data_IF_983863234069
#
_entry.id   IF_983863234069
#
_cell.length_a   1.000
_cell.length_b   1.000
_cell.length_c   1.000
_cell.angle_alpha   90.00
_cell.angle_beta   90.00
_cell.angle_gamma   90.00
#
_symmetry.space_group_name_H-M   'P 1'
#
loop_
_entity.id
_entity.type
_entity.pdbx_description
1 polymer ?
#
# COMPACT_ATOMS: atom_id res chain seq x y z
N UNK A 1 7.71 -44.47 34.04
CA UNK A 1 8.54 -43.47 33.96
C UNK A 1 8.89 -42.75 32.14
N UNK A 2 8.81 -44.14 31.79
CA UNK A 2 9.67 -43.88 30.11
C UNK A 2 8.60 -42.95 29.35
N UNK A 3 7.54 -43.88 29.39
CA UNK A 3 6.08 -43.25 29.23
C UNK A 3 5.94 -41.89 29.28
N UNK A 4 5.49 -41.24 30.88
CA UNK A 4 5.78 -40.14 31.07
C UNK A 4 6.66 -39.12 31.26
N UNK A 5 7.83 -39.26 30.57
CA UNK A 5 8.67 -38.72 29.55
C UNK A 5 8.46 -38.02 28.70
N UNK A 6 7.97 -39.20 27.47
CA UNK A 6 7.69 -38.84 26.37
C UNK A 6 6.37 -37.79 26.04
N UNK A 7 5.30 -38.25 27.10
CA UNK A 7 4.22 -37.33 26.56
C UNK A 7 4.65 -35.95 27.69
N UNK A 8 5.04 -35.62 28.26
CA UNK A 8 5.50 -34.17 28.61
C UNK A 8 6.69 -33.69 27.52
N UNK A 9 7.37 -34.11 26.58
CA UNK A 9 8.67 -33.81 25.88
C UNK A 9 7.82 -33.55 24.56
N UNK A 10 6.57 -34.32 24.32
CA UNK A 10 5.64 -34.18 22.89
C UNK A 10 5.18 -32.80 23.21
N UNK A 11 4.13 -32.63 24.64
CA UNK A 11 2.99 -31.65 25.45
C UNK A 11 4.46 -30.40 24.69
N UNK A 12 5.66 -30.20 25.26
CA UNK A 12 6.53 -29.35 25.47
C UNK A 12 7.09 -28.82 23.46
N UNK A 13 6.66 -29.43 22.99
CA UNK A 13 7.16 -29.31 21.57
C UNK A 13 6.10 -28.96 20.98
N UNK A 14 4.43 -29.37 21.25
CA UNK A 14 3.63 -28.75 20.57
C UNK A 14 3.34 -27.36 21.17
N UNK A 15 3.55 -27.31 22.62
CA UNK A 15 3.49 -25.77 22.71
C UNK A 15 4.59 -24.29 22.48
N UNK A 16 5.56 -24.85 21.69
CA UNK A 16 6.99 -23.94 21.40
C UNK A 16 6.18 -23.65 19.85
N UNK A 17 5.32 -24.02 19.17
CA UNK A 17 4.85 -23.87 17.77
C UNK A 17 4.24 -22.60 17.88
N UNK A 18 3.76 -22.18 19.47
CA UNK A 18 2.98 -21.05 19.37
C UNK A 18 4.00 -19.91 19.92
N UNK A 19 5.16 -19.80 19.18
CA UNK A 19 5.53 -18.53 20.08
C UNK A 19 5.25 -17.32 19.70
N UNK A 20 5.10 -16.23 20.19
CA UNK A 20 4.66 -14.95 19.95
C UNK A 20 5.72 -14.09 18.99
N UNK A 21 5.60 -14.15 17.50
CA UNK A 21 6.96 -13.79 16.74
C UNK A 21 6.41 -12.41 16.46
N UNK A 22 7.18 -10.89 16.98
CA UNK A 22 6.79 -10.12 16.45
C UNK A 22 7.11 -9.87 15.30
N UNK A 23 6.32 -9.43 13.94
CA UNK A 23 6.66 -9.02 12.73
C UNK A 23 6.02 -7.65 12.31
N UNK A 24 6.89 -6.78 11.42
CA UNK A 24 6.28 -5.38 11.06
C UNK A 24 5.58 -5.83 9.73
N UNK A 25 4.12 -4.96 9.91
CA UNK A 25 2.97 -5.15 8.77
C UNK A 25 3.34 -4.24 8.13
N UNK A 26 3.02 -3.70 6.82
CA UNK A 26 3.31 -2.83 6.53
C UNK A 26 1.96 -2.24 6.11
N UNK A 27 1.25 -1.46 6.36
CA UNK A 27 -0.26 -0.75 6.21
C UNK A 27 0.02 0.21 4.82
N UNK A 28 0.66 1.10 4.63
CA UNK A 28 0.86 1.89 3.49
C UNK A 28 1.76 1.87 3.06
N UNK A 29 2.49 1.49 1.30
CA UNK A 29 3.70 1.39 1.04
C UNK A 29 4.02 3.14 0.55
N UNK A 30 5.72 3.05 0.47
CA UNK A 30 5.88 4.11 -0.12
C UNK A 30 6.13 4.78 -1.34
N UNK A 31 4.91 5.84 -2.00
CA UNK A 31 4.58 6.42 -3.00
C UNK A 31 5.09 7.68 -2.92
N UNK A 32 6.08 8.01 -3.91
CA UNK A 32 6.31 9.37 -4.18
C UNK A 32 6.46 9.68 -5.76
N UNK A 33 6.07 10.98 -5.91
CA UNK A 33 6.09 11.32 -7.18
C UNK A 33 5.58 12.65 -7.97
N UNK A 34 5.18 13.14 -9.06
CA UNK A 34 4.85 14.34 -9.74
C UNK A 34 3.32 14.77 -9.59
N UNK A 35 2.89 15.70 -9.18
CA UNK A 35 1.88 16.05 -10.04
C UNK A 35 1.41 17.26 -11.21
N UNK A 36 0.80 16.81 -12.14
CA UNK A 36 1.26 17.93 -13.34
C UNK A 36 -0.26 18.44 -13.84
N UNK A 37 -0.55 19.37 -14.44
CA UNK A 37 -1.40 19.26 -14.70
C UNK A 37 -0.97 19.99 -16.23
N UNK A 38 -1.51 19.51 -17.16
CA UNK A 38 -0.84 20.39 -18.90
C UNK A 38 0.39 20.41 -18.72
N UNK A 39 1.04 19.72 -18.49
CA UNK A 39 2.29 19.46 -18.43
C UNK A 39 2.97 20.59 -17.26
N UNK A 40 2.32 21.65 -16.51
CA UNK A 40 2.51 22.70 -16.14
C UNK A 40 2.67 21.99 -13.83
N UNK A 41 3.79 22.18 -12.94
CA UNK A 41 3.45 21.73 -11.73
C UNK A 41 1.81 21.84 -10.49
N UNK A 42 1.73 21.24 -10.52
CA UNK A 42 0.39 21.24 -9.30
C UNK A 42 1.06 21.66 -7.79
N UNK A 43 0.72 22.83 -7.15
CA UNK A 43 1.14 23.07 -6.08
C UNK A 43 0.16 23.16 -5.04
N UNK A 44 0.17 23.25 -4.01
CA UNK A 44 -0.54 22.87 -2.57
C UNK A 44 -1.76 21.96 -2.66
N UNK A 45 -2.00 20.84 -3.28
CA UNK A 45 -2.61 19.83 -3.89
C UNK A 45 -2.84 19.16 -2.79
N UNK A 46 -3.35 18.67 -1.74
CA UNK A 46 -3.52 17.63 -0.52
C UNK A 46 -3.84 16.34 -1.15
N UNK A 47 -2.61 15.52 -1.01
CA UNK A 47 -2.46 13.88 -1.23
C UNK A 47 -3.19 13.04 -0.36
N UNK A 48 -3.97 12.32 -0.35
CA UNK A 48 -4.39 11.64 0.66
C UNK A 48 -4.57 10.12 0.40
N UNK A 49 -4.33 9.48 0.88
CA UNK A 49 -4.52 7.70 1.47
C UNK A 49 -5.68 7.61 1.59
N UNK A 50 -6.28 6.32 0.87
CA UNK A 50 -7.75 5.16 1.49
C UNK A 50 -7.07 3.98 0.87
N UNK A 51 -7.62 3.25 2.53
CA UNK A 51 -7.34 1.93 2.42
C UNK A 51 -9.53 1.23 2.48
N UNK A 52 -9.81 2.25 1.92
CA UNK A 52 -11.38 1.96 1.79
C UNK A 52 -11.61 1.86 0.34
N UNK A 53 -12.58 0.52 -0.07
CA UNK A 53 -13.08 1.02 -1.33
C UNK A 53 -14.69 0.59 -1.19
N UNK A 54 -14.96 1.73 -1.56
CA UNK A 54 -16.93 2.04 -1.56
C UNK A 54 -17.77 1.23 -2.34
N UNK A 55 -18.63 0.83 -2.12
CA UNK A 55 -19.74 -0.10 -3.07
C UNK A 55 -19.83 0.64 -4.54
N UNK A 56 -19.71 1.57 -4.45
CA UNK A 56 -19.48 2.07 -6.19
C UNK A 56 -18.64 2.09 -6.67
N UNK A 57 -17.78 1.10 -6.54
CA UNK A 57 -16.57 1.35 -6.98
C UNK A 57 -15.66 2.68 -7.11
N UNK A 58 -15.82 3.64 -5.63
CA UNK A 58 -15.05 4.39 -5.42
C UNK A 58 -13.94 4.38 -4.44
N UNK A 59 -12.95 4.57 -5.29
CA UNK A 59 -11.39 4.12 -4.38
C UNK A 59 -10.80 5.20 -3.18
N UNK A 60 -11.58 6.21 -3.04
CA UNK A 60 -11.11 7.33 -2.50
C UNK A 60 -12.18 8.11 -1.02
N UNK A 61 -12.54 6.95 -0.92
CA UNK A 61 -13.34 6.37 1.04
C UNK A 61 -12.90 7.05 1.91
N UNK A 62 -13.19 8.22 2.43
CA UNK A 62 -12.62 8.71 3.76
C UNK A 62 -11.42 8.22 3.88
N UNK A 63 -10.39 9.12 3.20
CA UNK A 63 -8.84 9.11 2.74
C UNK A 63 -8.48 10.24 3.35
N UNK A 64 -7.76 9.93 4.19
CA UNK A 64 -6.52 10.59 4.82
C UNK A 64 -5.83 11.19 4.56
N UNK A 65 -5.35 12.55 4.61
CA UNK A 65 -4.28 13.34 4.04
C UNK A 65 -3.18 13.35 4.53
N UNK A 66 -2.06 12.93 3.87
CA UNK A 66 -0.81 12.68 4.28
C UNK A 66 0.39 13.68 3.85
N UNK A 67 0.22 14.15 2.86
CA UNK A 67 0.78 15.05 2.48
C UNK A 67 0.12 16.05 1.63
N UNK A 68 1.30 17.04 0.78
CA UNK A 68 0.57 18.30 0.00
C UNK A 68 1.63 18.48 -0.97
N UNK A 69 1.79 18.42 -2.05
CA UNK A 69 2.36 18.90 -3.02
C UNK A 69 3.05 20.26 -3.44
N UNK A 70 4.51 20.26 -3.43
CA UNK A 70 5.56 21.28 -3.51
C UNK A 70 5.08 22.18 -4.79
N UNK A 71 5.68 23.44 -4.41
CA UNK A 71 5.67 24.58 -5.95
C UNK A 71 6.33 23.56 -7.25
N UNK A 72 7.34 22.23 -7.16
CA UNK A 72 7.38 21.81 -8.00
C UNK A 72 6.37 20.68 -8.90
N UNK A 73 5.25 20.60 -7.97
CA UNK A 73 4.04 19.71 -7.63
C UNK A 73 4.62 18.19 -7.30
N UNK A 74 5.75 17.92 -6.57
CA UNK A 74 5.97 16.84 -6.05
C UNK A 74 5.82 16.50 -4.56
N UNK A 75 5.20 15.29 -4.81
CA UNK A 75 4.68 14.55 -3.45
C UNK A 75 5.19 13.46 -3.04
N UNK A 76 5.46 13.11 -1.67
CA UNK A 76 5.62 11.84 -1.06
C UNK A 76 4.50 11.07 0.09
N UNK A 77 4.19 10.30 0.15
CA UNK A 77 3.45 9.78 0.71
C UNK A 77 4.57 8.35 1.43
N UNK A 78 4.51 8.94 3.21
CA UNK A 78 6.04 7.80 3.22
C UNK A 78 4.91 6.36 3.90
N UNK A 79 6.05 5.09 3.93
CA UNK A 79 5.25 4.54 4.44
C UNK A 79 4.73 4.20 5.90
N UNK A 80 3.89 3.54 6.25
CA UNK A 80 3.67 3.29 7.41
C UNK A 80 3.55 1.70 8.14
N UNK A 81 4.22 1.09 8.89
CA UNK A 81 4.40 0.34 9.63
C UNK A 81 4.05 -0.15 10.60
N UNK A 82 3.27 -1.25 10.78
CA UNK A 82 2.46 -1.84 12.30
C UNK A 82 3.08 -2.61 12.92
N UNK A 83 4.06 -2.51 14.24
CA UNK A 83 3.96 -4.00 14.61
C UNK A 83 2.78 -5.17 15.12
N UNK A 84 2.99 -6.36 14.70
CA UNK A 84 2.23 -7.21 14.70
C UNK A 84 2.82 -8.24 15.91
N UNK A 85 2.27 -8.43 16.97
CA UNK A 85 2.68 -9.65 18.01
C UNK A 85 2.36 -10.97 17.44
N UNK A 86 1.24 -11.10 17.09
CA UNK A 86 0.61 -12.92 16.58
C UNK A 86 0.91 -12.77 14.85
N UNK A 87 1.60 -13.50 14.78
CA UNK A 87 1.47 -14.80 13.28
C UNK A 87 0.34 -15.33 13.64
N UNK A 88 -0.56 -16.12 12.81
CA UNK A 88 -1.53 -17.26 12.56
C UNK A 88 -0.77 -17.99 11.88
N UNK A 89 -0.26 -19.43 12.17
CA UNK A 89 0.43 -20.20 11.32
C UNK A 89 -0.66 -20.27 9.93
N UNK A 90 -1.81 -19.98 10.22
CA UNK A 90 -2.70 -20.10 9.12
C UNK A 90 -2.78 -19.45 7.95
N UNK A 91 -1.84 -18.06 8.22
CA UNK A 91 -2.04 -16.96 7.36
C UNK A 91 -0.79 -16.34 7.41
N UNK A 92 0.20 -17.04 6.80
CA UNK A 92 1.92 -16.35 7.01
C UNK A 92 1.37 -15.01 6.20
N UNK A 93 2.30 -14.26 6.99
CA UNK A 93 2.90 -12.60 6.02
C UNK A 93 2.68 -11.99 4.85
N UNK A 94 3.55 -13.44 4.15
CA UNK A 94 4.00 -13.67 2.75
C UNK A 94 2.99 -13.67 1.86
N UNK A 95 1.42 -13.71 2.20
CA UNK A 95 0.14 -14.19 1.82
C UNK A 95 -0.70 -13.12 1.98
N UNK A 96 -0.22 -12.27 2.75
CA UNK A 96 -1.10 -10.72 3.42
C UNK A 96 -0.87 -9.60 2.11
N UNK A 97 -1.76 -9.35 0.95
CA UNK A 97 -1.65 -8.56 0.57
C UNK A 97 -2.80 -7.26 0.84
N UNK A 98 -2.59 -6.05 0.98
CA UNK A 98 -3.34 -4.93 0.96
C UNK A 98 -3.78 -3.84 -0.15
N UNK A 99 -4.69 -3.03 -0.13
CA UNK A 99 -4.59 -2.15 -1.34
C UNK A 99 -4.76 -0.91 -0.32
N UNK A 100 -4.60 0.02 -1.22
CA UNK A 100 -4.28 1.26 -1.16
C UNK A 100 -4.45 2.36 -1.90
N UNK A 101 -5.46 3.26 -2.13
CA UNK A 101 -5.28 4.33 -2.86
C UNK A 101 -4.98 5.79 -2.74
N UNK A 102 -3.86 6.11 -3.37
CA UNK A 102 -3.80 7.43 -3.57
C UNK A 102 -4.86 8.59 -4.25
N UNK A 103 -5.26 9.83 -3.28
CA UNK A 103 -6.14 10.43 -3.91
C UNK A 103 -5.69 11.67 -3.86
N UNK A 104 -6.06 12.04 -4.76
CA UNK A 104 -5.67 14.07 -4.98
C UNK A 104 -7.52 14.89 -4.97
N UNK A 105 -6.89 15.74 -4.03
CA UNK A 105 -8.32 16.52 -4.03
C UNK A 105 -7.63 18.29 -4.67
N UNK A 106 -8.59 18.39 -5.23
CA UNK A 106 -8.26 19.71 -6.10
C UNK A 106 -9.27 20.35 -7.18
N UNK A 107 -9.44 21.86 -7.61
CA UNK A 107 -10.17 22.31 -8.48
C UNK A 107 -11.91 21.77 -7.53
N UNK A 108 -11.86 21.59 -6.80
CA UNK A 108 -13.62 21.00 -6.30
C UNK A 108 -13.57 19.78 -6.81
N UNK A 109 -12.94 19.14 -6.78
CA UNK A 109 -12.92 17.61 -7.40
C UNK A 109 -11.96 16.68 -6.84
N UNK A 110 -12.32 14.99 -6.39
CA UNK A 110 -11.40 14.29 -5.84
C UNK A 110 -11.01 13.64 -7.26
N UNK A 111 -9.55 13.22 -6.98
CA UNK A 111 -9.63 11.83 -8.43
C UNK A 111 -8.22 11.06 -7.66
N UNK A 112 -8.52 9.58 -8.33
CA UNK A 112 -7.83 8.67 -8.00
C UNK A 112 -6.42 9.14 -8.86
N UNK A 113 -5.74 8.76 -7.92
CA UNK A 113 -4.07 8.72 -8.59
C UNK A 113 -3.88 7.47 -8.89
N UNK A 114 -3.79 6.57 -7.60
CA UNK A 114 -3.23 4.91 -7.82
C UNK A 114 -3.87 4.13 -7.30
N UNK A 115 -3.60 2.66 -7.79
CA UNK A 115 -4.56 1.75 -7.23
C UNK A 115 -3.18 1.05 -6.42
N UNK A 116 -2.88 0.94 -5.10
CA UNK A 116 -1.45 -0.57 -5.07
C UNK A 116 -1.83 -0.76 -4.53
N UNK A 117 -1.69 -2.04 -4.79
CA UNK A 117 -1.81 -3.69 -4.45
C UNK A 117 -0.74 -4.26 -4.16
N UNK A 118 -0.20 -4.37 -2.68
CA UNK A 118 1.15 -4.88 -2.27
C UNK A 118 1.21 -5.59 -0.88
N UNK A 119 1.98 -6.90 -1.09
CA UNK A 119 2.22 -7.42 0.23
C UNK A 119 2.51 -6.47 1.42
N UNK A 120 2.21 -6.94 2.51
CA UNK A 120 2.60 -6.31 3.69
C UNK A 120 3.78 -7.05 4.14
N UNK A 121 4.22 -7.74 4.16
CA UNK A 121 5.53 -8.45 4.31
C UNK A 121 6.96 -7.20 4.04
N UNK A 122 6.86 -6.73 3.25
CA UNK A 122 7.82 -5.95 2.74
C UNK A 122 7.23 -4.77 1.72
N UNK A 123 8.08 -3.99 2.44
CA UNK A 123 8.20 -2.65 1.93
C UNK A 123 8.81 -2.30 0.32
N UNK A 124 7.64 -1.67 -0.50
CA UNK A 124 8.09 -1.24 -1.76
C UNK A 124 7.81 0.14 -2.17
N UNK A 125 8.43 0.75 -3.06
CA UNK A 125 8.54 2.04 -3.11
C UNK A 125 8.17 2.36 -4.72
N UNK A 126 6.97 2.88 -4.46
CA UNK A 126 6.14 3.30 -6.15
C UNK A 126 7.09 4.83 -6.29
N UNK A 127 7.07 4.72 -7.94
CA UNK A 127 7.41 6.77 -8.44
C UNK A 127 6.49 6.46 -9.38
N UNK A 128 5.57 7.73 -9.70
CA UNK A 128 4.72 7.90 -10.20
C UNK A 128 5.28 9.69 -11.00
N UNK A 129 4.26 9.62 -12.34
CA UNK A 129 4.04 10.97 -13.14
C UNK A 129 2.22 10.87 -13.07
N UNK A 130 1.73 11.74 -12.73
CA UNK A 130 0.21 11.83 -12.54
C UNK A 130 -0.34 13.03 -13.27
N UNK A 131 -0.74 13.21 -14.07
CA UNK A 131 -1.40 14.02 -14.98
C UNK A 131 -2.98 14.38 -14.89
N UNK A 132 -3.51 15.94 -13.76
CA UNK A 132 -4.60 15.81 -13.70
C UNK A 132 -5.34 15.58 -14.75
N UNK A 133 -5.27 15.75 -16.18
CA UNK A 133 -6.17 15.69 -16.97
C UNK A 133 -6.10 14.88 -17.97
N UNK A 134 -5.59 13.81 -17.01
CA UNK A 134 -5.31 12.50 -18.03
C UNK A 134 -6.63 11.95 -17.49
N UNK A 135 -7.37 11.21 -18.12
CA UNK A 135 -8.60 10.67 -18.37
C UNK A 135 -8.33 9.11 -17.58
N UNK A 136 -7.27 8.85 -16.98
CA UNK A 136 -7.00 7.92 -16.31
C UNK A 136 -6.66 6.45 -17.32
N UNK A 137 -6.18 5.70 -16.38
CA UNK A 137 -5.69 4.37 -17.14
C UNK A 137 -6.74 3.18 -16.86
N UNK A 138 -7.07 2.83 -17.97
CA UNK A 138 -8.23 1.58 -17.35
C UNK A 138 -6.98 0.09 -16.92
N UNK A 139 -8.46 0.10 -16.14
CA UNK A 139 -7.53 -1.52 -15.50
C UNK A 139 -6.43 -2.49 -16.25
N UNK A 140 -5.54 -2.59 -16.29
CA UNK A 140 -4.96 -3.79 -16.82
C UNK A 140 -4.52 -4.76 -15.44
N UNK A 141 -4.86 -5.64 -15.58
CA UNK A 141 -4.63 -6.62 -14.76
C UNK A 141 -3.06 -7.10 -15.24
N UNK A 142 -1.85 -7.01 -14.65
CA UNK A 142 -0.55 -7.18 -14.70
C UNK A 142 -0.42 -8.26 -13.95
N UNK A 143 -0.71 -10.19 -13.93
CA UNK A 143 -0.87 -10.75 -13.42
C UNK A 143 0.69 -11.20 -12.64
N UNK A 144 1.90 -10.13 -12.63
CA UNK A 144 3.31 -11.04 -12.40
C UNK A 144 3.65 -10.20 -11.36
N UNK A 145 3.05 -8.65 -11.11
CA UNK A 145 3.48 -7.60 -10.20
C UNK A 145 1.81 -7.65 -9.52
N UNK A 146 2.13 -7.33 -7.45
CA UNK A 146 0.98 -7.05 -7.03
C UNK A 146 0.64 -5.29 -6.89
N UNK A 147 1.38 -4.55 -8.10
CA UNK A 147 0.87 -3.30 -8.22
C UNK A 147 -0.07 -2.95 -9.23
N UNK A 148 -1.07 -2.56 -9.37
CA UNK A 148 -2.17 -1.69 -10.20
C UNK A 148 -2.53 -0.42 -10.84
N UNK A 149 -1.74 -0.04 -11.74
CA UNK A 149 -1.70 1.61 -12.06
C UNK A 149 -3.35 1.71 -12.76
N UNK A 150 -3.97 2.69 -11.79
CA UNK A 150 -4.89 2.95 -11.95
C UNK A 150 -5.63 4.58 -11.63
N UNK A 151 -6.41 5.28 -12.42
CA UNK A 151 -6.20 6.69 -12.40
C UNK A 151 -5.64 7.26 -13.28
N UNK A 152 -4.81 8.51 -12.18
CA UNK A 152 -4.36 9.76 -13.54
C UNK A 152 -3.07 9.45 -12.97
N UNK A 153 -1.85 8.51 -12.51
CA UNK A 153 -0.99 8.30 -12.52
C UNK A 153 -0.67 7.26 -13.29
N UNK A 154 1.13 7.51 -13.62
CA UNK A 154 1.63 5.99 -14.81
C UNK A 154 3.10 6.20 -14.04
N UNK A 155 3.54 4.44 -13.62
CA UNK A 155 4.68 4.60 -13.31
C UNK A 155 5.30 4.77 -14.33
N UNK A 156 6.45 5.38 -13.37
CA UNK A 156 7.92 5.86 -13.93
C UNK A 156 8.95 4.65 -13.59
N UNK A 157 9.07 4.08 -14.90
CA UNK A 157 9.71 2.93 -15.08
C UNK A 157 11.60 2.83 -14.26
N UNK A 158 11.76 4.07 -13.58
CA UNK A 158 13.22 4.38 -13.38
C UNK A 158 13.82 3.61 -11.77
N UNK A 159 12.58 2.54 -11.49
CA UNK A 159 13.39 1.45 -10.77
C UNK A 159 13.47 0.07 -11.00
N UNK A 160 14.01 0.03 -11.90
CA UNK A 160 14.96 -1.56 -12.54
C UNK A 160 16.47 -1.37 -11.88
N UNK A 161 16.80 -1.07 -10.30
CA UNK A 161 18.26 -1.64 -10.35
C UNK A 161 18.37 -2.26 -9.10
#
# INVERSE_FOLDING_TARGET
MALELIAVTTLIALLSGCYPHSHDYILTQGFSGVLLKGGSPMSGVPVSVSHTRGDTGDYCVDPEVVAVTSDAGAFRVPPEVQKHHFTSLLNPPNMVSRAMSICFQALGKRRLGALVVSPTDRQVKYVAVCDWDSKGVEFKQNTAQYAYDWGICARSDTSSQ
#
